data_IF_586362111061
#
_entry.id   IF_586362111061
#
_cell.length_a   1.000
_cell.length_b   1.000
_cell.length_c   1.000
_cell.angle_alpha   90.00
_cell.angle_beta   90.00
_cell.angle_gamma   90.00
#
_symmetry.space_group_name_H-M   'P 1'
#
loop_
_entity.id
_entity.type
_entity.pdbx_description
1 polymer ?
#
# COMPACT_ATOMS: atom_id res chain seq x y z
N UNK A 1 14.16 0.95 -50.53
CA UNK A 1 13.70 -0.08 -49.02
C UNK A 1 14.08 1.49 -47.53
N UNK A 2 13.61 2.12 -47.92
CA UNK A 2 14.22 2.96 -46.85
C UNK A 2 12.83 4.39 -46.29
N UNK A 3 11.99 3.76 -46.46
CA UNK A 3 10.30 4.86 -46.17
C UNK A 3 10.00 3.88 -44.50
N UNK A 4 10.56 2.65 -44.04
CA UNK A 4 9.38 2.33 -42.65
C UNK A 4 10.50 2.78 -41.82
N UNK A 5 11.77 3.29 -41.98
CA UNK A 5 12.57 3.56 -40.44
C UNK A 5 11.64 5.11 -39.92
N UNK A 6 11.98 5.63 -41.10
CA UNK A 6 11.35 7.52 -40.73
C UNK A 6 10.30 7.87 -40.23
N UNK A 7 9.12 6.45 -40.75
CA UNK A 7 7.96 6.70 -40.22
C UNK A 7 7.85 6.18 -38.61
N UNK A 8 8.66 4.96 -37.60
CA UNK A 8 8.87 4.72 -36.71
C UNK A 8 9.24 5.89 -36.20
N UNK A 9 10.43 6.14 -36.05
CA UNK A 9 11.05 7.29 -35.97
C UNK A 9 10.89 8.31 -35.61
N UNK A 10 9.79 8.99 -36.17
CA UNK A 10 9.26 10.64 -36.23
C UNK A 10 7.97 9.99 -35.10
N UNK A 11 7.35 8.68 -35.26
CA UNK A 11 6.49 8.43 -34.11
C UNK A 11 6.84 8.70 -32.97
N UNK A 12 7.95 7.68 -32.18
CA UNK A 12 8.83 7.76 -31.26
C UNK A 12 9.18 9.08 -30.56
N UNK A 13 9.38 9.93 -31.75
CA UNK A 13 9.92 11.40 -31.38
C UNK A 13 8.85 11.96 -30.80
N UNK A 14 7.45 12.12 -31.61
CA UNK A 14 6.21 12.66 -31.49
C UNK A 14 5.49 11.69 -30.03
N UNK A 15 5.62 10.14 -29.56
CA UNK A 15 5.28 10.14 -28.02
C UNK A 15 6.20 10.62 -27.13
N UNK A 16 7.64 10.73 -27.62
CA UNK A 16 8.38 11.32 -26.64
C UNK A 16 8.08 12.46 -26.37
N UNK A 17 7.64 13.57 -27.14
CA UNK A 17 7.73 14.67 -27.04
C UNK A 17 6.48 15.05 -26.40
N UNK A 18 5.17 14.24 -26.41
CA UNK A 18 3.87 14.43 -25.77
C UNK A 18 3.91 13.95 -24.19
N UNK A 19 4.74 12.64 -24.02
CA UNK A 19 5.17 12.19 -22.77
C UNK A 19 5.61 13.53 -21.91
N UNK A 20 6.68 14.34 -22.50
CA UNK A 20 7.43 15.18 -21.96
C UNK A 20 6.47 16.56 -21.66
N UNK A 21 5.80 17.07 -22.82
CA UNK A 21 4.97 18.12 -22.35
C UNK A 21 3.59 17.60 -21.33
N UNK A 22 3.15 16.57 -21.28
CA UNK A 22 2.57 16.24 -20.31
C UNK A 22 3.02 16.04 -19.05
N UNK A 23 3.90 15.00 -18.97
CA UNK A 23 4.38 14.94 -17.52
C UNK A 23 5.60 15.19 -17.20
N UNK A 24 6.88 16.51 -18.20
CA UNK A 24 8.04 16.58 -17.65
C UNK A 24 8.12 17.95 -17.40
N UNK A 25 7.12 18.61 -16.68
CA UNK A 25 7.30 19.29 -16.07
C UNK A 25 7.90 20.79 -16.73
N UNK A 26 8.15 20.60 -18.00
CA UNK A 26 9.04 21.64 -19.02
C UNK A 26 10.52 21.44 -18.87
N UNK A 27 10.58 20.17 -18.50
CA UNK A 27 12.23 19.99 -18.24
C UNK A 27 12.21 19.21 -19.65
N UNK A 28 13.38 18.81 -20.23
CA UNK A 28 14.41 18.32 -21.70
C UNK A 28 14.60 17.33 -21.11
N UNK A 29 13.91 15.80 -21.39
CA UNK A 29 14.62 14.87 -21.49
C UNK A 29 16.30 14.37 -20.50
N UNK A 30 16.24 13.64 -19.81
CA UNK A 30 17.30 13.67 -19.09
C UNK A 30 17.12 12.16 -18.17
N UNK A 31 17.82 10.61 -18.70
CA UNK A 31 17.65 9.31 -18.42
C UNK A 31 17.96 9.48 -16.62
N UNK A 32 19.29 9.78 -16.36
CA UNK A 32 19.76 10.18 -14.95
C UNK A 32 18.95 10.62 -14.06
N UNK A 33 18.71 11.86 -14.10
CA UNK A 33 17.49 12.41 -13.45
C UNK A 33 16.41 12.11 -13.47
N UNK A 34 15.68 11.67 -14.03
CA UNK A 34 14.51 10.40 -14.22
C UNK A 34 14.61 8.85 -13.26
N UNK A 35 16.01 9.02 -13.21
CA UNK A 35 16.12 7.38 -12.41
C UNK A 35 16.33 7.66 -11.52
N UNK A 36 17.41 9.03 -11.18
CA UNK A 36 17.31 9.74 -9.57
C UNK A 36 16.08 9.81 -8.90
N UNK A 37 15.28 10.89 -9.66
CA UNK A 37 13.46 10.76 -8.93
C UNK A 37 12.80 9.86 -8.51
N UNK A 38 12.80 8.14 -9.46
CA UNK A 38 12.42 7.37 -9.23
C UNK A 38 13.28 6.38 -8.11
N UNK A 39 14.14 6.75 -7.61
CA UNK A 39 14.86 5.86 -6.58
C UNK A 39 14.79 6.85 -4.91
N UNK A 40 14.64 8.22 -5.06
CA UNK A 40 14.01 9.36 -4.32
C UNK A 40 13.19 9.17 -3.87
N UNK A 41 12.04 8.74 -4.42
CA UNK A 41 10.56 8.16 -4.43
C UNK A 41 10.46 7.24 -4.18
N UNK A 42 11.01 6.37 -4.31
CA UNK A 42 10.81 4.69 -3.47
C UNK A 42 11.47 4.85 -2.36
N UNK A 43 12.62 5.62 -2.13
CA UNK A 43 13.40 5.73 -0.67
C UNK A 43 12.23 6.05 0.10
N UNK A 44 11.41 7.52 -0.08
CA UNK A 44 10.34 8.35 0.65
C UNK A 44 9.20 7.03 1.22
N UNK A 45 8.73 6.13 0.18
CA UNK A 45 7.88 5.37 0.00
C UNK A 45 8.65 4.75 1.25
N UNK A 46 9.43 4.28 1.26
CA UNK A 46 9.75 3.26 1.71
C UNK A 46 9.98 3.50 2.99
N UNK A 47 11.30 4.56 3.37
CA UNK A 47 10.89 5.25 4.71
C UNK A 47 10.18 5.68 5.31
N UNK A 48 8.67 6.13 4.69
CA UNK A 48 7.45 6.76 5.39
C UNK A 48 6.55 5.78 5.37
N UNK A 49 6.98 4.60 4.96
CA UNK A 49 5.64 3.36 4.95
C UNK A 49 6.26 2.69 6.68
N UNK A 50 7.78 2.39 6.43
CA UNK A 50 8.66 1.91 7.94
C UNK A 50 8.35 2.89 8.87
N UNK A 51 8.36 3.93 8.78
CA UNK A 51 8.18 5.37 10.29
C UNK A 51 6.75 4.98 10.57
N UNK A 52 5.39 4.94 9.70
CA UNK A 52 3.82 4.77 9.81
C UNK A 52 3.56 3.46 10.39
N UNK A 53 4.79 2.47 10.05
CA UNK A 53 4.64 1.19 10.55
C UNK A 53 5.05 1.23 12.35
N UNK A 54 6.16 1.49 12.50
CA UNK A 54 6.79 1.93 13.80
C UNK A 54 5.76 3.11 14.84
N UNK A 55 5.07 3.95 14.38
CA UNK A 55 4.13 5.06 14.85
C UNK A 55 2.97 3.73 15.63
N UNK A 56 2.62 2.93 14.53
CA UNK A 56 1.25 2.15 14.69
C UNK A 56 1.47 1.27 15.93
N UNK A 57 2.83 0.99 15.90
CA UNK A 57 3.11 -0.88 16.38
C UNK A 57 3.16 0.22 17.69
N UNK A 58 3.87 1.44 18.19
CA UNK A 58 4.22 2.30 19.25
C UNK A 58 2.69 2.93 19.69
N UNK A 59 1.94 3.48 19.00
CA UNK A 59 0.82 3.77 19.46
C UNK A 59 -0.46 2.48 20.08
N UNK A 60 -0.04 1.50 19.41
CA UNK A 60 -1.26 0.24 19.27
C UNK A 60 -0.45 -0.13 21.26
N UNK A 61 0.60 -0.46 21.24
CA UNK A 61 1.19 -1.03 22.53
C UNK A 61 0.35 0.00 23.58
N UNK A 62 0.86 1.68 23.91
CA UNK A 62 0.65 2.05 24.48
C UNK A 62 -0.72 2.90 25.15
N UNK A 63 -2.11 2.38 24.14
CA UNK A 63 -3.62 2.73 24.27
C UNK A 63 -4.67 1.70 24.12
N UNK A 64 -5.47 1.81 24.47
CA UNK A 64 -6.66 0.75 24.10
C UNK A 64 -7.22 1.18 22.63
N UNK A 65 -7.84 -0.16 22.65
CA UNK A 65 -8.06 -0.13 21.32
C UNK A 65 -8.74 1.02 20.69
N UNK A 66 -9.65 1.63 21.75
CA UNK A 66 -10.59 2.47 21.20
C UNK A 66 -9.91 4.26 21.16
N UNK A 67 -9.31 4.08 21.78
CA UNK A 67 -7.88 5.37 21.51
C UNK A 67 -7.23 4.91 20.40
N UNK A 68 -6.68 4.00 19.85
CA UNK A 68 -6.27 3.19 18.47
C UNK A 68 -6.72 3.50 17.05
N UNK A 69 -8.18 3.70 17.49
CA UNK A 69 -9.23 3.49 16.77
C UNK A 69 -9.87 5.41 16.18
N UNK A 70 -9.62 6.19 16.97
CA UNK A 70 -10.09 7.34 17.19
C UNK A 70 -9.10 7.77 16.18
N UNK A 71 -7.44 7.59 16.67
CA UNK A 71 -5.89 8.04 16.36
C UNK A 71 -5.77 8.18 15.03
N UNK A 72 -6.29 6.37 14.24
CA UNK A 72 -6.12 6.10 12.71
C UNK A 72 -7.19 7.43 12.19
N UNK A 73 -8.05 7.50 12.68
CA UNK A 73 -9.44 8.24 12.34
C UNK A 73 -8.85 9.56 11.67
N UNK A 74 -8.03 10.28 12.88
CA UNK A 74 -7.16 11.77 12.63
C UNK A 74 -5.92 11.76 11.94
N UNK A 75 -5.73 10.34 11.91
CA UNK A 75 -4.53 10.50 10.69
C UNK A 75 -4.88 10.15 9.12
N UNK A 76 -6.31 9.70 9.15
CA UNK A 76 -7.09 9.87 7.92
C UNK A 76 -6.32 8.28 7.37
N UNK A 77 -5.74 7.68 7.47
CA UNK A 77 -5.07 6.91 6.93
C UNK A 77 -5.94 5.78 6.47
N UNK A 78 -7.54 5.70 6.46
CA UNK A 78 -8.61 4.72 5.19
C UNK A 78 -8.67 5.58 4.41
N UNK A 79 -8.60 6.77 4.35
CA UNK A 79 -8.69 7.70 3.24
C UNK A 79 -7.46 7.77 2.26
N UNK A 80 -6.19 7.78 3.15
CA UNK A 80 -5.35 7.80 2.34
C UNK A 80 -5.23 6.65 1.94
N UNK A 81 -5.11 5.20 2.25
CA UNK A 81 -5.13 4.13 1.92
C UNK A 81 -6.07 4.05 0.66
N UNK A 82 -7.46 4.55 0.29
CA UNK A 82 -8.17 4.43 -0.70
C UNK A 82 -7.54 4.91 -1.71
N UNK A 83 -6.49 5.73 -1.86
CA UNK A 83 -6.35 6.49 -3.05
C UNK A 83 -4.94 6.17 -2.92
N UNK A 84 -4.24 5.28 -2.45
CA UNK A 84 -2.85 5.23 -3.01
C UNK A 84 -2.87 4.34 -4.62
N UNK A 85 -2.26 4.44 -5.44
CA UNK A 85 -2.20 3.65 -6.53
C UNK A 85 -1.30 2.10 -6.57
N UNK A 86 -1.12 1.79 -5.53
CA UNK A 86 -0.66 0.86 -5.44
C UNK A 86 -1.85 -0.39 -4.44
N UNK A 87 -1.24 -1.74 -4.67
CA UNK A 87 -2.20 -2.40 -3.35
C UNK A 87 -1.62 -2.28 -2.34
N UNK A 88 -2.11 -2.51 -1.29
CA UNK A 88 -1.80 -3.07 0.25
C UNK A 88 -2.43 -3.98 0.71
N UNK A 89 -2.05 -4.20 1.59
CA UNK A 89 -2.66 -5.53 2.65
C UNK A 89 -2.28 -5.20 4.32
N UNK A 90 -3.11 -4.99 5.10
CA UNK A 90 -2.73 -4.53 6.54
C UNK A 90 -3.70 -5.80 7.09
N UNK A 91 -3.13 -6.06 8.00
CA UNK A 91 -3.32 -7.20 9.24
C UNK A 91 -3.49 -6.48 10.68
N UNK A 92 -4.50 -6.61 11.34
CA UNK A 92 -4.71 -5.90 12.53
C UNK A 92 -5.55 -6.48 13.47
N UNK A 93 -5.99 -6.49 14.83
CA UNK A 93 -6.80 -7.07 15.43
C UNK A 93 -8.26 -7.12 14.99
N UNK A 94 -8.92 -7.80 14.92
CA UNK A 94 -10.87 -7.97 14.36
C UNK A 94 -11.31 -7.42 15.76
N UNK A 95 -11.84 -6.36 15.65
CA UNK A 95 -12.59 -5.24 16.55
C UNK A 95 -13.70 -4.40 16.03
N UNK A 96 -14.36 -4.37 16.03
CA UNK A 96 -15.93 -3.84 15.55
C UNK A 96 -15.53 -2.29 15.19
N UNK A 97 -14.34 -1.11 16.08
CA UNK A 97 -13.95 -0.10 15.72
C UNK A 97 -13.17 -0.18 14.44
N UNK A 98 -12.27 -1.01 14.22
CA UNK A 98 -11.45 -1.30 12.97
C UNK A 98 -12.19 -1.34 11.60
N UNK A 99 -13.04 -2.74 12.07
CA UNK A 99 -14.24 -2.43 10.88
C UNK A 99 -15.00 -1.13 10.51
N UNK A 100 -15.31 -0.39 10.98
CA UNK A 100 -15.85 0.55 11.16
C UNK A 100 -14.97 1.73 10.13
N UNK A 101 -13.69 2.09 10.69
CA UNK A 101 -12.81 2.93 10.02
C UNK A 101 -12.37 2.52 8.33
N UNK A 102 -12.47 1.09 8.25
CA UNK A 102 -11.65 0.45 7.19
C UNK A 102 -13.30 -0.16 6.18
N UNK A 103 -13.97 0.45 6.11
CA UNK A 103 -15.80 0.75 5.97
C UNK A 103 -15.49 1.26 4.25
N UNK A 104 -15.87 -0.30 3.19
CA UNK A 104 -15.20 -0.12 1.89
C UNK A 104 -14.12 -0.77 1.62
N UNK A 105 -12.79 -0.94 2.47
CA UNK A 105 -12.01 -2.49 1.93
C UNK A 105 -12.47 -3.75 2.17
N UNK A 106 -12.03 -5.00 1.30
CA UNK A 106 -11.88 -6.22 1.32
C UNK A 106 -11.26 -6.59 2.72
N UNK A 107 -12.10 -7.07 3.58
CA UNK A 107 -11.64 -8.10 4.85
C UNK A 107 -11.71 -9.18 5.11
N UNK A 108 -10.52 -10.22 5.84
CA UNK A 108 -10.50 -11.54 5.39
C UNK A 108 -9.86 -11.75 7.09
N UNK A 109 -10.80 -12.34 7.70
CA UNK A 109 -10.51 -12.92 8.74
C UNK A 109 -9.31 -13.92 9.03
N UNK A 110 -8.83 -14.07 9.90
CA UNK A 110 -7.73 -15.23 10.13
C UNK A 110 -7.07 -15.18 11.40
N UNK A 111 -7.87 -16.43 11.57
CA UNK A 111 -7.21 -17.33 13.22
C UNK A 111 -5.75 -17.18 13.31
N UNK A 112 -5.31 -16.54 13.90
CA UNK A 112 -3.75 -17.09 14.66
C UNK A 112 -4.00 -18.68 15.44
N UNK A 113 -4.13 -19.62 15.20
CA UNK A 113 -3.25 -20.47 16.23
C UNK A 113 -1.92 -20.39 16.15
N UNK A 114 -1.27 -19.52 17.19
CA UNK A 114 -0.41 -19.69 17.93
C UNK A 114 -0.23 -20.85 18.63
N UNK A 115 0.68 -21.74 18.07
CA UNK A 115 1.05 -23.47 18.41
C UNK A 115 1.92 -23.33 19.65
N UNK A 116 1.85 -22.05 20.81
CA UNK A 116 2.91 -21.75 22.04
C UNK A 116 2.18 -22.08 22.65
N UNK A 117 2.87 -23.05 23.70
CA UNK A 117 2.77 -23.37 25.01
C UNK A 117 0.91 -23.30 25.67
N UNK A 118 1.14 -24.66 26.58
CA UNK A 118 0.04 -25.06 27.25
C UNK A 118 0.20 -24.46 28.42
N UNK A 119 -1.03 -23.13 28.17
CA UNK A 119 -1.70 -22.40 29.04
C UNK A 119 -1.88 -21.21 29.10
N UNK A 120 -3.82 -21.23 28.64
CA UNK A 120 -3.81 -19.58 28.11
C UNK A 120 -3.92 -19.61 26.91
N UNK A 121 -5.10 -19.93 25.61
CA UNK A 121 -5.07 -19.81 25.00
C UNK A 121 -6.03 -18.54 24.74
N UNK A 122 -5.47 -17.18 24.39
CA UNK A 122 -5.89 -16.05 23.90
C UNK A 122 -6.36 -16.34 22.85
N UNK A 123 -7.16 -16.52 22.17
CA UNK A 123 -7.88 -16.69 20.81
C UNK A 123 -7.61 -15.20 19.87
N UNK A 124 -6.82 -14.86 19.82
CA UNK A 124 -6.74 -13.56 18.98
C UNK A 124 -7.37 -13.56 17.17
N UNK A 125 -8.36 -13.14 17.19
CA UNK A 125 -8.44 -12.99 15.74
C UNK A 125 -8.43 -11.83 14.91
N UNK A 126 -7.23 -11.99 13.92
CA UNK A 126 -6.68 -11.28 12.97
C UNK A 126 -7.28 -10.96 12.18
N UNK A 127 -7.76 -9.56 11.48
CA UNK A 127 -8.35 -9.04 10.31
C UNK A 127 -7.23 -8.61 9.32
N UNK A 128 -7.22 -9.13 8.36
CA UNK A 128 -6.37 -8.41 7.29
C UNK A 128 -7.74 -7.78 6.25
N UNK A 129 -6.69 -6.80 5.62
CA UNK A 129 -7.70 -5.52 4.72
C UNK A 129 -6.89 -5.20 4.19
N UNK A 130 -7.56 -5.37 2.74
CA UNK A 130 -7.00 -4.92 1.32
C UNK A 130 -7.80 -3.84 0.50
N UNK A 131 -6.39 -3.23 -0.02
CA UNK A 131 -7.90 -1.91 -1.22
C UNK A 131 -8.17 -3.09 -2.82
N UNK A 132 -7.97 -4.34 -2.68
CA UNK A 132 -7.87 -5.58 -3.91
C UNK A 132 -8.33 -6.17 -3.30
N UNK A 133 -9.75 -6.95 -4.17
CA UNK A 133 -10.06 -8.83 -4.18
C UNK A 133 -9.31 -9.80 -3.46
N UNK A 134 -8.96 -9.80 -2.26
CA UNK A 134 -8.46 -10.79 -1.34
C UNK A 134 -8.92 -12.22 -1.84
N UNK A 135 -8.63 -13.08 -2.71
CA UNK A 135 -9.05 -14.22 -2.98
C UNK A 135 -8.91 -15.61 -1.92
N UNK A 136 -9.89 -15.94 -2.12
CA UNK A 136 -10.30 -17.33 -0.88
C UNK A 136 -10.09 -18.68 -1.34
N UNK A 137 -9.02 -18.54 -1.48
CA UNK A 137 -8.34 -20.61 -2.08
C UNK A 137 -7.65 -20.73 -0.43
N UNK A 138 -8.62 -21.60 0.17
CA UNK A 138 -7.56 -22.24 1.44
C UNK A 138 -6.75 -23.07 1.52
N UNK A 139 -5.17 -23.04 1.66
CA UNK A 139 -4.73 -23.86 1.52
C UNK A 139 -5.53 -24.96 2.28
N UNK A 140 -5.67 -25.90 1.24
CA UNK A 140 -5.72 -27.55 1.87
C UNK A 140 -4.83 -27.69 3.12
N UNK A 141 -4.69 -27.96 4.64
CA UNK A 141 -4.06 -28.56 5.47
C UNK A 141 -3.51 -30.09 4.70
N UNK A 142 -2.26 -29.79 4.29
CA UNK A 142 -1.79 -31.48 3.90
C UNK A 142 -1.43 -32.29 5.52
#
# INVERSE_FOLDING_TARGET
MEIIEHSNSNQTAMHSLMVMEQWGNGEAYNEDRWIERGRQAMRQTVEGMFELGRVLIVLKEHMTWEKFADVCEVFGMAEQLRHIKGRFLLSINDVPAIREIFTGFQFKEVSLRYSINKEATTEADELLIANYPINTEQAEPT
#
